data_IF_324648507622
#
_entry.id   IF_324648507622
#
_cell.length_a   1.000
_cell.length_b   1.000
_cell.length_c   1.000
_cell.angle_alpha   90.00
_cell.angle_beta   90.00
_cell.angle_gamma   90.00
#
_symmetry.space_group_name_H-M   'P 1'
#
loop_
_entity.id
_entity.type
_entity.pdbx_description
1 polymer ?
#
# COMPACT_ATOMS: atom_id res chain seq x y z
N UNK A 1 -20.36 -22.20 4.42
CA UNK A 1 -19.55 -21.74 5.54
C UNK A 1 -18.97 -20.42 5.14
N UNK A 2 -18.78 -19.73 6.04
CA UNK A 2 -18.62 -18.20 6.17
C UNK A 2 -16.92 -18.40 6.03
N UNK A 3 -15.66 -17.87 5.20
CA UNK A 3 -14.82 -18.41 5.22
C UNK A 3 -13.91 -17.44 6.37
N UNK A 4 -12.78 -18.12 7.43
CA UNK A 4 -12.31 -16.73 8.52
C UNK A 4 -11.51 -15.84 7.72
N UNK A 5 -11.34 -14.87 8.36
CA UNK A 5 -10.43 -13.69 7.87
C UNK A 5 -9.11 -13.50 7.76
N UNK A 6 -8.65 -14.85 8.39
CA UNK A 6 -7.18 -15.30 7.76
C UNK A 6 -7.19 -16.13 6.19
N UNK A 7 -8.60 -16.87 5.89
CA UNK A 7 -8.20 -17.69 4.68
C UNK A 7 -8.68 -16.43 3.98
N UNK A 8 -9.63 -15.63 4.30
CA UNK A 8 -10.26 -14.36 3.31
C UNK A 8 -9.21 -13.63 3.03
N UNK A 9 -8.52 -13.00 3.74
CA UNK A 9 -6.74 -12.51 3.25
C UNK A 9 -6.15 -12.93 2.71
N UNK A 10 -5.82 -14.07 2.88
CA UNK A 10 -4.77 -15.01 2.29
C UNK A 10 -5.22 -15.35 0.54
N UNK A 11 -6.45 -15.42 0.69
CA UNK A 11 -7.32 -15.63 -0.61
C UNK A 11 -7.39 -14.30 -1.71
N UNK A 12 -7.34 -13.28 -0.69
CA UNK A 12 -7.65 -11.89 -1.73
C UNK A 12 -5.87 -11.37 -1.89
N UNK A 13 -5.04 -12.46 -1.15
CA UNK A 13 -3.59 -11.83 -1.28
C UNK A 13 -3.06 -12.60 -3.02
N UNK A 14 -3.73 -13.52 -2.76
CA UNK A 14 -3.03 -14.91 -3.95
C UNK A 14 -4.10 -14.32 -5.26
N UNK A 15 -5.60 -14.00 -5.37
CA UNK A 15 -5.69 -13.35 -6.67
C UNK A 15 -5.18 -12.19 -6.86
N UNK A 16 -5.09 -11.08 -5.56
CA UNK A 16 -4.13 -10.05 -5.88
C UNK A 16 -2.59 -9.70 -7.01
N UNK A 17 -2.14 -11.60 -6.80
CA UNK A 17 -1.16 -11.62 -7.40
C UNK A 17 -1.43 -12.66 -8.67
N UNK A 18 -2.75 -12.94 -8.73
CA UNK A 18 -3.15 -13.59 -10.15
C UNK A 18 -3.23 -12.45 -11.26
N UNK A 19 -3.76 -11.17 -10.77
CA UNK A 19 -4.15 -10.13 -11.14
C UNK A 19 -2.94 -9.24 -11.67
N UNK A 20 -2.08 -9.24 -10.54
CA UNK A 20 -0.79 -7.81 -10.89
C UNK A 20 0.23 -9.09 -12.02
N UNK A 21 0.02 -10.32 -12.13
CA UNK A 21 0.69 -11.25 -12.98
C UNK A 21 0.11 -10.87 -14.48
N UNK A 22 -1.02 -11.17 -15.09
CA UNK A 22 -2.05 -11.07 -15.98
C UNK A 22 -1.81 -8.96 -16.43
N UNK A 23 -1.91 -8.27 -15.48
CA UNK A 23 -1.40 -6.84 -15.70
C UNK A 23 -0.54 -6.41 -16.02
N UNK A 24 0.73 -6.86 -16.00
CA UNK A 24 2.24 -7.59 -15.95
C UNK A 24 2.23 -7.76 -18.04
N UNK A 25 1.82 -8.98 -17.77
CA UNK A 25 1.57 -9.30 -18.58
C UNK A 25 1.00 -8.82 -20.11
N UNK A 26 -0.41 -8.48 -19.59
CA UNK A 26 -0.74 -7.64 -21.11
C UNK A 26 -0.18 -6.19 -21.06
N UNK A 27 0.60 -5.47 -20.08
CA UNK A 27 1.20 -4.72 -20.69
C UNK A 27 3.07 -4.60 -21.33
N UNK A 28 3.11 -5.93 -21.00
CA UNK A 28 4.78 -5.86 -21.57
C UNK A 28 4.37 -7.17 -23.07
N UNK A 29 3.20 -7.58 -23.19
CA UNK A 29 2.82 -8.23 -24.58
C UNK A 29 3.60 -7.54 -25.75
N UNK A 30 3.05 -6.56 -25.95
CA UNK A 30 3.36 -5.34 -27.49
C UNK A 30 4.39 -5.35 -27.62
N UNK A 31 5.61 -5.43 -26.41
CA UNK A 31 6.87 -5.17 -26.62
C UNK A 31 7.71 -5.44 -25.18
N UNK A 32 7.82 -6.66 -25.38
CA UNK A 32 8.33 -7.08 -24.00
C UNK A 32 9.25 -6.08 -23.03
N UNK A 33 10.85 -5.96 -24.12
CA UNK A 33 11.58 -5.03 -23.51
C UNK A 33 12.21 -3.96 -24.04
N UNK A 34 11.27 -3.34 -24.83
CA UNK A 34 11.93 -1.85 -25.73
C UNK A 34 12.31 -0.80 -24.71
N UNK A 35 11.39 -0.84 -23.20
CA UNK A 35 11.93 0.26 -22.25
C UNK A 35 11.92 -0.83 -21.12
N UNK A 36 13.90 -0.95 -20.89
CA UNK A 36 13.51 -1.36 -19.38
C UNK A 36 13.39 -1.10 -18.40
N UNK A 37 12.86 0.08 -18.04
CA UNK A 37 12.27 1.62 -17.21
C UNK A 37 10.86 1.15 -17.04
N UNK A 38 10.21 1.18 -18.18
CA UNK A 38 8.45 0.81 -18.18
C UNK A 38 8.27 -0.53 -17.79
N UNK A 39 9.54 -1.88 -18.24
CA UNK A 39 9.06 -3.29 -17.57
C UNK A 39 9.45 -3.21 -16.29
N UNK A 40 10.34 -2.52 -15.59
CA UNK A 40 10.70 -2.36 -14.24
C UNK A 40 9.85 -1.66 -13.42
N UNK A 41 8.93 -0.88 -13.53
CA UNK A 41 7.66 -0.06 -13.37
C UNK A 41 6.75 -1.35 -13.13
N UNK A 42 6.33 -1.70 -14.28
CA UNK A 42 5.04 -2.77 -14.45
C UNK A 42 5.45 -4.06 -13.97
N UNK A 43 6.65 -4.65 -13.58
CA UNK A 43 6.94 -5.33 -12.70
C UNK A 43 7.33 -5.54 -10.86
N UNK A 44 7.02 -4.09 -10.51
CA UNK A 44 7.13 -3.68 -9.62
C UNK A 44 5.41 -4.24 -8.76
N UNK A 45 4.67 -4.26 -9.51
CA UNK A 45 3.78 -4.61 -9.22
C UNK A 45 3.30 -6.11 -8.67
N UNK A 46 3.90 -6.94 -9.49
CA UNK A 46 3.80 -8.47 -9.30
C UNK A 46 4.64 -9.00 -7.78
N UNK A 47 5.84 -7.69 -7.84
CA UNK A 47 6.94 -8.11 -6.71
C UNK A 47 6.14 -7.59 -5.63
N UNK A 48 5.30 -6.60 -5.45
CA UNK A 48 4.63 -6.16 -4.54
C UNK A 48 3.28 -6.58 -3.85
N UNK A 49 2.59 -7.64 -4.87
CA UNK A 49 1.52 -8.85 -4.54
C UNK A 49 2.19 -10.24 -4.17
N UNK A 50 3.61 -10.54 -4.42
CA UNK A 50 4.12 -11.28 -3.88
C UNK A 50 4.28 -11.25 -2.26
N UNK A 51 4.93 -9.73 -2.55
CA UNK A 51 5.15 -9.04 -0.76
C UNK A 51 3.68 -9.38 -0.09
N UNK A 52 2.68 -9.14 -0.16
CA UNK A 52 1.34 -9.05 0.31
C UNK A 52 0.85 -10.68 0.58
N UNK A 53 1.12 -11.54 -0.77
CA UNK A 53 1.08 -12.90 -0.44
C UNK A 53 1.74 -13.77 0.93
N UNK A 54 3.36 -13.27 0.67
CA UNK A 54 4.56 -13.64 1.99
C UNK A 54 3.84 -12.97 3.00
N UNK A 55 2.96 -11.84 2.86
CA UNK A 55 2.75 -11.60 4.63
C UNK A 55 1.20 -12.22 4.82
N UNK A 56 0.64 -12.39 4.05
CA UNK A 56 -0.68 -12.85 4.17
C UNK A 56 -0.14 -14.18 5.07
N UNK A 57 0.98 -15.11 4.46
CA UNK A 57 0.87 -16.54 4.77
C UNK A 57 1.65 -16.49 5.64
N UNK A 58 2.87 -15.45 5.82
CA UNK A 58 3.56 -15.46 7.60
C UNK A 58 2.71 -14.75 8.40
N UNK A 59 1.37 -14.23 8.59
CA UNK A 59 0.39 -13.53 9.89
C UNK A 59 0.88 -12.18 9.48
N UNK A 60 2.14 -11.81 9.10
CA UNK A 60 2.69 -10.33 9.14
C UNK A 60 1.76 -9.69 9.12
N UNK A 61 0.77 -9.23 9.71
CA UNK A 61 -0.29 -8.17 9.13
C UNK A 61 0.78 -6.48 8.75
N UNK A 62 1.27 -6.27 9.21
CA UNK A 62 2.59 -4.90 8.96
C UNK A 62 2.86 -5.05 7.40
N UNK A 63 3.50 -6.08 7.18
CA UNK A 63 3.94 -6.52 5.66
C UNK A 63 2.99 -6.13 4.34
N UNK A 64 1.52 -6.68 4.64
CA UNK A 64 0.34 -6.55 4.06
C UNK A 64 0.05 -5.60 3.61
N UNK A 65 -0.01 -4.60 4.61
CA UNK A 65 -0.35 -3.08 4.38
C UNK A 65 0.63 -2.36 3.99
N UNK A 66 2.56 -2.95 4.18
CA UNK A 66 2.99 -2.28 3.25
C UNK A 66 2.97 -2.00 1.71
N UNK A 67 2.62 -3.84 1.25
CA UNK A 67 2.26 -4.38 -0.01
C UNK A 67 1.26 -3.93 -0.63
N UNK A 68 0.00 -3.66 0.22
CA UNK A 68 -0.72 -2.81 -0.09
C UNK A 68 -0.67 -1.02 -0.67
N UNK A 69 -0.07 -0.25 0.32
CA UNK A 69 0.37 1.24 0.28
C UNK A 69 1.18 1.24 -0.96
N UNK A 70 2.33 0.24 -1.19
CA UNK A 70 3.31 0.42 -2.35
C UNK A 70 1.99 -0.04 -3.30
N UNK A 71 1.61 -1.04 -3.41
CA UNK A 71 0.36 -0.78 -4.68
C UNK A 71 -0.57 0.25 -4.71
N UNK A 72 -1.05 0.98 -4.12
CA UNK A 72 -1.80 2.06 -4.36
C UNK A 72 -0.86 3.23 -4.65
N UNK A 73 0.33 3.23 -4.15
CA UNK A 73 1.07 4.26 -4.38
C UNK A 73 1.43 4.50 -6.24
N UNK A 74 1.95 3.11 -6.51
CA UNK A 74 2.39 2.44 -7.81
C UNK A 74 1.15 2.69 -8.80
N UNK A 75 -0.23 2.55 -7.98
CA UNK A 75 -1.28 2.78 -9.20
C UNK A 75 -1.52 4.30 -8.80
N UNK A 76 -1.41 5.44 -8.01
CA UNK A 76 -1.52 6.79 -8.28
C UNK A 76 -0.26 7.14 -9.21
N UNK A 77 0.95 6.71 -9.27
CA UNK A 77 1.96 7.37 -9.69
C UNK A 77 1.53 6.72 -11.42
N UNK A 78 1.30 5.71 -11.47
CA UNK A 78 0.96 5.00 -12.89
C UNK A 78 -0.07 5.58 -13.50
N UNK A 79 -1.06 6.51 -12.62
CA UNK A 79 -2.57 6.76 -13.11
C UNK A 79 -2.82 7.65 -14.52
N UNK A 80 -1.61 8.35 -14.79
CA UNK A 80 -1.13 8.80 -15.99
C UNK A 80 -1.03 8.30 -17.39
N UNK A 81 -0.64 6.90 -17.45
CA UNK A 81 -0.09 5.55 -18.40
C UNK A 81 -1.22 4.36 -17.73
N UNK A 82 -0.66 3.50 -16.78
CA UNK A 82 -1.03 2.22 -16.52
C UNK A 82 -1.68 2.06 -15.54
N UNK A 83 -1.95 2.92 -14.72
CA UNK A 83 -2.53 2.97 -13.18
C UNK A 83 -3.77 1.84 -13.46
N UNK A 84 -4.64 2.43 -14.27
CA UNK A 84 -6.30 1.47 -14.76
C UNK A 84 -5.79 -0.05 -14.10
N UNK A 85 -4.81 -0.53 -14.93
CA UNK A 85 -4.18 -1.75 -14.93
C UNK A 85 -3.86 -2.51 -13.14
N UNK A 86 -3.38 -1.21 -12.80
CA UNK A 86 -3.01 -1.74 -11.41
C UNK A 86 -3.52 -1.82 -10.03
N UNK A 87 -4.65 -0.86 -10.59
CA UNK A 87 -5.77 -0.57 -9.75
C UNK A 87 -6.65 -1.79 -9.12
N UNK A 88 -6.78 -3.04 -9.36
CA UNK A 88 -7.38 -4.25 -8.93
C UNK A 88 -6.28 -4.46 -8.01
N UNK A 89 -4.99 -4.96 -8.32
CA UNK A 89 -4.62 -5.31 -6.76
C UNK A 89 -4.05 -4.38 -6.17
N UNK A 90 -4.11 -3.23 -6.02
CA UNK A 90 -4.13 -2.13 -4.82
C UNK A 90 -5.08 -2.54 -4.22
N UNK A 91 -6.22 -2.92 -4.88
CA UNK A 91 -7.68 -3.13 -4.37
C UNK A 91 -7.53 -4.10 -3.15
N UNK A 92 -7.33 -5.33 -3.81
CA UNK A 92 -7.00 -6.53 -3.17
C UNK A 92 -6.40 -6.63 -2.46
N UNK A 93 -5.07 -6.29 -2.80
CA UNK A 93 -4.24 -6.13 -1.75
C UNK A 93 -4.70 -5.34 -0.36
N UNK A 94 -5.57 -4.11 -0.61
CA UNK A 94 -5.78 -3.58 0.50
C UNK A 94 -6.96 -4.71 1.10
N UNK A 95 -8.11 -5.11 0.51
CA UNK A 95 -8.70 -6.18 1.03
C UNK A 95 -8.18 -7.15 1.75
N UNK A 96 -6.82 -7.19 1.70
CA UNK A 96 -6.17 -8.23 2.31
C UNK A 96 -5.66 -8.05 3.63
N UNK A 97 -5.14 -6.54 3.50
CA UNK A 97 -4.61 -6.01 4.84
C UNK A 97 -5.39 -5.85 5.88
N UNK A 98 -7.09 -5.56 4.90
CA UNK A 98 -8.05 -5.30 6.21
C UNK A 98 -8.68 -6.40 6.33
N UNK A 99 -8.44 -7.39 6.18
CA UNK A 99 -8.64 -8.94 6.39
C UNK A 99 -8.09 -9.88 7.85
N UNK A 100 -6.50 -9.07 7.14
CA UNK A 100 -5.35 -9.42 7.47
C UNK A 100 -5.53 -8.97 9.45
N UNK A 101 -5.95 -7.60 9.33
CA UNK A 101 -6.03 -7.03 10.89
C UNK A 101 -7.41 -7.62 11.53
N UNK A 102 -8.19 -7.86 10.85
CA UNK A 102 -10.10 -7.99 11.23
C UNK A 102 -9.58 -9.72 11.79
N UNK A 103 -8.76 -10.09 11.45
CA UNK A 103 -8.28 -11.82 11.96
C UNK A 103 -7.83 -11.68 13.51
N UNK A 104 -7.57 -10.46 14.03
CA UNK A 104 -7.19 -10.08 15.39
C UNK A 104 -6.11 -10.52 15.33
N UNK A 105 -5.44 -9.82 16.45
CA UNK A 105 -3.97 -10.45 16.83
C UNK A 105 -3.83 -11.33 17.75
N UNK A 106 -2.80 -12.54 17.94
CA UNK A 106 -2.76 -13.33 18.87
C UNK A 106 -3.33 -13.33 20.22
N UNK A 107 -3.50 -14.65 20.62
CA UNK A 107 -4.32 -14.63 22.28
C UNK A 107 -3.52 -13.61 22.89
N UNK A 108 -3.73 -13.14 23.75
CA UNK A 108 -3.19 -11.50 24.69
C UNK A 108 -2.99 -10.32 24.53
N UNK A 109 -2.95 -10.17 23.75
CA UNK A 109 -3.01 -8.62 22.93
C UNK A 109 -5.11 -8.10 23.33
N UNK A 110 -5.63 -8.74 22.86
CA UNK A 110 -7.18 -8.42 23.10
C UNK A 110 -7.40 -8.13 24.50
N UNK A 111 -7.11 -8.88 25.82
CA UNK A 111 -7.19 -8.98 26.87
C UNK A 111 -6.63 -7.84 27.34
N UNK A 112 -5.06 -7.63 26.72
CA UNK A 112 -4.16 -6.11 27.29
C UNK A 112 -5.04 -4.72 26.83
N UNK A 113 -5.85 -4.88 25.68
CA UNK A 113 -6.43 -3.67 25.34
C UNK A 113 -7.73 -3.50 25.89
N UNK A 114 -8.05 -4.38 26.12
CA UNK A 114 -9.61 -4.28 27.40
C UNK A 114 -9.20 -4.09 28.48
N UNK A 115 -8.36 -5.05 29.45
CA UNK A 115 -7.50 -4.23 30.60
C UNK A 115 -7.07 -3.26 30.89
N UNK A 116 -6.54 -2.19 29.71
CA UNK A 116 -6.00 -1.38 29.65
C UNK A 116 -6.86 -0.64 28.76
N UNK A 117 -7.49 -0.27 28.47
CA UNK A 117 -8.11 1.03 27.08
C UNK A 117 -7.29 1.78 26.97
N UNK A 118 -6.97 2.98 25.56
CA UNK A 118 -6.27 4.03 25.68
C UNK A 118 -7.22 5.18 25.75
N UNK A 119 -6.79 6.28 26.62
CA UNK A 119 -7.63 7.45 27.08
C UNK A 119 -8.33 7.74 25.36
N UNK A 120 -9.38 8.40 25.43
CA UNK A 120 -10.12 9.34 24.49
C UNK A 120 -9.02 10.29 23.84
N UNK A 121 -8.48 11.24 24.48
CA UNK A 121 -7.57 12.46 24.26
C UNK A 121 -6.30 11.80 23.40
N UNK A 122 -6.08 10.08 23.82
CA UNK A 122 -4.73 9.99 23.02
C UNK A 122 -5.32 9.18 21.38
N UNK A 123 -6.41 8.32 21.78
CA UNK A 123 -6.52 8.04 20.19
C UNK A 123 -6.52 9.04 19.34
N UNK A 124 -7.59 10.70 20.05
CA UNK A 124 -7.92 11.61 19.70
C UNK A 124 -6.42 11.93 19.08
N UNK A 125 -5.48 12.42 19.63
CA UNK A 125 -4.04 12.58 19.50
C UNK A 125 -3.33 11.86 18.64
N UNK A 126 -4.15 10.57 18.15
CA UNK A 126 -2.60 9.42 17.00
C UNK A 126 -3.49 9.49 15.68
N UNK A 127 -4.91 9.36 16.06
CA UNK A 127 -5.76 9.87 14.98
C UNK A 127 -5.34 10.71 13.99
N UNK A 128 -5.18 11.90 14.51
CA UNK A 128 -5.01 13.73 14.17
C UNK A 128 -3.62 13.31 13.61
N UNK A 129 -2.13 12.59 14.36
CA UNK A 129 -1.30 12.43 14.09
C UNK A 129 -1.25 11.68 12.46
N UNK A 130 -1.50 10.51 12.34
CA UNK A 130 -1.92 9.75 11.33
C UNK A 130 -2.46 10.56 10.28
N UNK A 131 -3.68 11.39 10.56
CA UNK A 131 -4.01 12.21 9.19
C UNK A 131 -3.11 13.23 8.78
N UNK A 132 -3.02 14.03 9.62
CA UNK A 132 -1.56 14.76 9.13
C UNK A 132 -0.63 14.58 8.56
N UNK A 133 0.06 13.20 8.89
CA UNK A 133 1.05 12.17 8.29
C UNK A 133 0.23 11.91 6.85
N UNK A 134 -0.54 11.95 6.63
CA UNK A 134 -1.38 11.57 5.07
C UNK A 134 -1.45 12.68 4.25
N UNK A 135 -1.75 13.60 4.76
CA UNK A 135 -1.50 15.14 4.04
C UNK A 135 -0.20 15.66 3.63
N UNK A 136 0.25 15.64 5.02
CA UNK A 136 1.69 15.94 4.54
C UNK A 136 2.47 14.88 3.07
N UNK A 137 1.84 13.65 3.59
CA UNK A 137 2.62 13.11 2.47
C UNK A 137 1.95 13.35 1.29
N UNK A 138 0.58 13.02 1.02
CA UNK A 138 0.10 14.03 -0.09
C UNK A 138 0.34 14.96 -0.74
N UNK A 139 0.84 15.99 -0.12
CA UNK A 139 1.76 17.35 -0.13
C UNK A 139 3.00 17.10 -0.87
N UNK A 140 3.55 16.02 0.13
CA UNK A 140 5.04 15.97 -0.81
C UNK A 140 5.01 14.73 -2.27
N UNK A 141 4.39 13.98 -2.00
CA UNK A 141 4.16 13.58 -3.30
C UNK A 141 3.71 13.92 -4.74
N UNK A 142 2.74 15.44 -4.64
CA UNK A 142 2.51 16.34 -5.19
C UNK A 142 3.56 17.34 -6.11
N UNK A 143 4.42 17.68 -4.92
CA UNK A 143 5.67 18.26 -5.23
C UNK A 143 6.59 17.49 -5.89
N UNK A 144 6.43 16.31 -5.65
CA UNK A 144 7.74 15.25 -6.02
C UNK A 144 7.51 14.98 -7.41
N UNK A 145 5.81 14.32 -7.63
CA UNK A 145 5.81 13.62 -8.75
C UNK A 145 5.51 14.83 -9.72
N UNK A 146 4.48 15.65 -9.50
CA UNK A 146 4.25 16.40 -10.90
C UNK A 146 4.55 18.07 -10.67
N UNK A 147 5.07 18.14 -9.41
CA UNK A 147 5.73 19.99 -9.45
C UNK A 147 7.04 19.72 -10.06
N UNK A 148 8.28 18.55 -9.80
CA UNK A 148 9.65 18.74 -9.77
C UNK A 148 9.83 17.54 -11.36
N UNK A 149 8.63 17.01 -12.10
CA UNK A 149 8.72 16.44 -12.94
C UNK A 149 9.82 15.32 -13.16
N UNK A 150 9.30 13.96 -11.98
CA UNK A 150 10.20 12.75 -11.90
C UNK A 150 11.45 12.37 -13.26
N UNK A 151 11.26 12.79 -14.65
CA UNK A 151 11.47 12.06 -15.48
C UNK A 151 12.04 13.22 -16.63
N UNK A 152 12.10 14.37 -16.37
CA UNK A 152 12.17 15.01 -17.28
C UNK A 152 11.92 15.51 -18.75
N UNK A 153 12.05 15.64 -20.03
CA UNK A 153 12.21 16.01 -21.13
C UNK A 153 12.06 14.25 -21.71
N UNK A 154 13.30 13.63 -21.09
CA UNK A 154 13.65 12.20 -21.78
C UNK A 154 13.02 10.70 -21.51
N UNK A 155 11.89 11.08 -21.08
CA UNK A 155 11.31 9.86 -20.36
C UNK A 155 10.79 8.72 -21.48
N UNK A 156 10.97 9.13 -22.69
CA UNK A 156 10.20 8.23 -23.79
C UNK A 156 11.50 7.51 -24.56
N UNK A 157 12.80 7.95 -24.44
CA UNK A 157 14.11 7.41 -25.27
C UNK A 157 14.67 6.39 -25.03
N UNK A 158 15.57 6.98 -23.83
CA UNK A 158 16.51 5.41 -23.21
C UNK A 158 16.64 5.30 -22.10
N UNK A 159 17.06 4.09 -21.50
CA UNK A 159 17.27 4.14 -20.02
C UNK A 159 18.38 5.15 -19.64
N UNK A 160 19.70 5.20 -20.25
CA UNK A 160 20.86 6.27 -20.25
C UNK A 160 20.00 7.52 -19.74
N UNK A 161 19.48 8.19 -20.71
CA UNK A 161 18.89 9.62 -20.99
C UNK A 161 18.38 10.09 -20.13
N UNK A 162 16.84 8.55 -19.17
CA UNK A 162 16.28 8.97 -18.50
C UNK A 162 16.70 8.96 -17.05
N UNK A 163 17.90 8.03 -16.66
CA UNK A 163 18.59 7.99 -15.53
C UNK A 163 19.82 9.03 -15.38
N UNK A 164 20.28 9.47 -16.40
CA UNK A 164 21.08 10.81 -16.03
C UNK A 164 20.35 12.31 -16.20
N UNK A 165 19.15 12.44 -16.66
CA UNK A 165 17.99 13.60 -16.21
C UNK A 165 16.94 12.98 -15.39
N UNK A 166 17.26 11.80 -14.78
CA UNK A 166 15.90 11.59 -13.61
C UNK A 166 16.58 12.77 -12.24
N UNK A 167 15.69 13.54 -11.94
CA UNK A 167 15.68 14.18 -10.53
C UNK A 167 15.51 13.31 -9.49
N UNK A 168 16.71 12.85 -9.21
CA UNK A 168 16.75 12.05 -8.39
C UNK A 168 15.94 12.47 -6.58
N UNK A 169 16.09 13.93 -6.55
CA UNK A 169 15.73 15.01 -5.42
C UNK A 169 13.56 14.36 -5.74
N UNK A 170 13.43 14.89 -6.73
CA UNK A 170 11.92 14.70 -6.93
C UNK A 170 11.54 12.92 -6.71
N UNK A 171 12.22 11.83 -7.05
CA UNK A 171 12.09 10.93 -6.71
C UNK A 171 11.81 10.06 -5.49
N UNK A 172 12.86 10.80 -4.76
CA UNK A 172 12.92 10.77 -2.63
C UNK A 172 11.98 11.36 -2.42
N UNK A 173 11.67 12.57 -2.26
CA UNK A 173 10.57 13.30 -1.90
C UNK A 173 9.10 12.51 -2.30
N UNK A 174 8.91 12.28 -3.05
CA UNK A 174 7.74 11.34 -3.97
C UNK A 174 7.53 9.76 -3.30
N UNK A 175 8.91 9.38 -2.81
CA UNK A 175 9.24 8.06 -1.92
C UNK A 175 8.94 8.06 -0.47
N UNK A 176 9.28 9.45 0.23
CA UNK A 176 8.74 9.79 1.33
C UNK A 176 7.53 10.58 1.77
N UNK A 177 7.08 11.09 0.93
CA UNK A 177 5.85 11.13 0.52
C UNK A 177 4.53 10.14 1.00
N UNK A 178 4.19 9.28 -0.05
CA UNK A 178 4.20 7.63 0.03
C UNK A 178 4.42 7.17 1.59
N UNK A 179 5.73 7.05 1.82
CA UNK A 179 5.88 6.28 2.97
C UNK A 179 4.93 6.82 3.63
N UNK A 180 5.16 8.77 3.71
CA UNK A 180 4.38 8.99 5.11
C UNK A 180 2.95 9.06 5.33
N UNK A 181 2.23 8.45 3.81
CA UNK A 181 0.78 8.69 3.80
C UNK A 181 0.81 6.83 4.36
N UNK A 182 1.47 6.16 3.88
CA UNK A 182 1.56 4.87 4.45
C UNK A 182 1.16 4.47 6.52
N UNK A 183 2.70 5.32 7.14
CA UNK A 183 2.28 5.05 8.17
C UNK A 183 1.20 6.11 8.67
N UNK A 184 0.60 6.34 8.19
CA UNK A 184 -0.56 7.73 8.51
C UNK A 184 -1.76 6.53 8.35
N UNK A 185 -1.94 6.11 7.41
CA UNK A 185 -3.08 5.41 7.18
C UNK A 185 -3.24 4.29 8.31
N UNK A 186 -1.37 3.28 8.28
CA UNK A 186 -1.77 2.26 9.34
C UNK A 186 -2.22 2.86 10.97
N UNK A 187 -2.08 4.53 11.24
CA UNK A 187 -2.38 4.41 12.28
C UNK A 187 -3.31 5.20 12.28
N UNK A 188 -4.36 5.31 11.56
CA UNK A 188 -5.86 5.71 11.66
C UNK A 188 -6.58 4.60 11.95
N UNK A 189 -6.10 3.44 10.98
CA UNK A 189 -7.07 2.09 10.62
C UNK A 189 -6.43 1.66 12.47
N UNK A 190 -5.36 1.71 12.90
CA UNK A 190 -5.45 0.61 14.13
C UNK A 190 -6.43 1.42 15.08
N UNK A 191 -6.51 3.01 15.38
CA UNK A 191 -7.64 3.45 15.98
C UNK A 191 -9.01 2.77 15.87
N UNK A 192 -9.46 2.74 14.35
CA UNK A 192 -10.59 2.03 14.17
C UNK A 192 -10.91 0.58 14.87
N UNK A 193 -9.59 -0.12 14.54
CA UNK A 193 -9.96 -1.24 14.96
C UNK A 193 -10.03 -1.24 16.31
N UNK A 194 -9.14 -0.58 17.08
CA UNK A 194 -9.10 -0.78 18.76
C UNK A 194 -10.86 -0.22 19.13
N UNK A 195 -11.27 0.56 18.30
CA UNK A 195 -12.44 1.61 18.33
C UNK A 195 -13.84 -0.03 18.38
N UNK A 196 -13.40 -0.64 17.62
CA UNK A 196 -14.35 -1.95 17.41
C UNK A 196 -14.28 -2.61 18.41
N UNK A 197 -12.98 -3.25 18.76
CA UNK A 197 -13.14 -3.78 19.75
C UNK A 197 -13.29 -3.64 20.98
N UNK A 198 -13.49 -2.83 21.34
CA UNK A 198 -14.12 -2.03 22.94
C UNK A 198 -15.55 -1.86 22.49
N UNK A 199 -15.83 -1.67 21.22
CA UNK A 199 -17.64 -1.61 20.84
C UNK A 199 -17.64 -2.95 21.54
N UNK A 200 -17.53 -3.79 20.85
CA UNK A 200 -17.95 -5.28 21.13
C UNK A 200 -17.61 -5.77 22.73
N UNK A 201 -16.82 -5.20 23.09
CA UNK A 201 -16.37 -5.49 24.70
C UNK A 201 -17.21 -4.97 25.14
N UNK A 202 -17.95 -3.87 25.25
CA UNK A 202 -18.87 -3.31 26.19
C UNK A 202 -20.41 -2.95 25.28
N UNK A 203 -20.55 -4.15 24.27
CA UNK A 203 -22.06 -4.78 23.81
C UNK A 203 -22.48 -6.32 24.58
N UNK A 204 -21.37 -6.65 25.47
CA UNK A 204 -21.86 -8.15 26.26
C UNK A 204 -21.77 -8.01 27.46
#
# INVERSE_FOLDING_TARGET
MVPSNRETSRLLAAVALLAAVLASAVLLFPAPLSDAFFAGIVLLNPLFAAVGVAGAWTERTVVVWVAALLSVGLSLVGMLSIGLFLVPTALLLLGSAIAAQAAGPQSGVRERIVADPPSSRERLLRTLAGAASILVGVGLVNVGAFGQELFGSCARETLACALETTNWGAVGVTVLGLAAVAVGGWLVWKQVYVSRVLRRAGSG
#
